data_IF_890037907562
#
_entry.id   IF_890037907562
#
_cell.length_a   1.000
_cell.length_b   1.000
_cell.length_c   1.000
_cell.angle_alpha   90.00
_cell.angle_beta   90.00
_cell.angle_gamma   90.00
#
_symmetry.space_group_name_H-M   'P 1'
#
loop_
_entity.id
_entity.type
_entity.pdbx_description
1 polymer ?
#
# COMPACT_ATOMS: atom_id res chain seq x y z
N UNK A 1 -4.55 6.43 -10.99
CA UNK A 1 -4.24 7.47 -10.68
C UNK A 1 -5.11 8.53 -10.93
N UNK A 2 -5.24 9.42 -10.56
CA UNK A 2 -5.72 10.59 -10.77
C UNK A 2 -4.70 11.68 -11.57
N UNK A 3 -6.29 12.77 -12.55
CA UNK A 3 -4.93 13.41 -13.05
C UNK A 3 -4.14 14.24 -12.19
N UNK A 4 -4.51 14.99 -10.71
CA UNK A 4 -3.58 15.69 -10.29
C UNK A 4 -2.50 14.65 -9.59
N UNK A 5 -2.44 13.88 -9.26
CA UNK A 5 -2.23 12.80 -8.77
C UNK A 5 -0.66 12.30 -9.51
N UNK A 6 -1.34 12.37 -11.04
CA UNK A 6 -0.33 11.93 -11.63
C UNK A 6 0.81 13.16 -11.91
N UNK A 7 -0.15 14.76 -11.99
CA UNK A 7 0.87 15.78 -12.25
C UNK A 7 1.93 16.02 -11.16
N UNK A 8 1.09 15.64 -9.83
CA UNK A 8 2.15 15.94 -8.64
C UNK A 8 3.46 14.85 -8.70
N UNK A 9 3.09 13.54 -9.13
CA UNK A 9 3.76 12.44 -9.20
C UNK A 9 5.43 13.30 -10.34
N UNK A 10 4.90 13.74 -11.72
CA UNK A 10 6.05 14.14 -12.43
C UNK A 10 6.49 15.47 -11.99
N UNK A 11 6.08 16.17 -11.40
CA UNK A 11 6.34 17.43 -11.05
C UNK A 11 7.74 16.89 -9.60
N UNK A 12 7.24 15.75 -8.57
CA UNK A 12 8.64 15.23 -7.84
C UNK A 12 9.60 14.59 -8.44
N UNK A 13 9.29 14.16 -9.91
CA UNK A 13 10.38 12.88 -10.44
C UNK A 13 11.16 14.55 -11.17
N UNK A 14 10.52 15.62 -11.36
CA UNK A 14 11.26 16.66 -11.79
C UNK A 14 12.30 17.18 -10.95
N UNK A 15 12.37 17.29 -9.88
CA UNK A 15 13.44 17.22 -9.04
C UNK A 15 14.76 16.57 -8.87
N UNK A 16 14.66 14.95 -9.63
CA UNK A 16 16.10 14.68 -9.41
C UNK A 16 15.98 14.58 -11.19
N UNK A 17 15.01 14.51 -11.72
CA UNK A 17 14.87 14.76 -13.49
C UNK A 17 14.48 16.00 -14.24
N UNK A 18 15.27 17.02 -14.44
CA UNK A 18 14.34 18.04 -14.72
C UNK A 18 13.73 18.03 -16.26
N UNK A 19 14.27 16.90 -17.23
CA UNK A 19 13.62 16.95 -18.39
C UNK A 19 12.44 16.48 -18.61
N UNK A 20 11.61 15.84 -17.49
CA UNK A 20 10.68 15.04 -17.29
C UNK A 20 9.37 16.30 -17.40
N UNK A 21 8.36 15.53 -18.08
CA UNK A 21 7.30 16.52 -18.54
C UNK A 21 6.13 16.64 -17.90
N UNK A 22 5.53 17.64 -17.34
CA UNK A 22 4.91 17.82 -16.40
C UNK A 22 3.24 18.45 -17.78
N UNK A 23 3.63 18.51 -18.97
CA UNK A 23 2.03 18.65 -19.69
C UNK A 23 1.23 17.49 -19.83
N UNK A 24 0.23 18.05 -20.21
CA UNK A 24 -0.91 17.27 -20.11
C UNK A 24 -0.87 16.06 -20.84
N UNK A 25 -0.01 16.23 -22.19
CA UNK A 25 -0.12 15.01 -23.40
C UNK A 25 1.05 14.12 -22.39
N UNK A 26 1.62 14.34 -21.42
CA UNK A 26 2.69 13.55 -20.73
C UNK A 26 1.44 13.16 -19.37
N UNK A 27 1.02 13.63 -18.68
CA UNK A 27 0.62 13.60 -17.73
C UNK A 27 -0.58 12.17 -18.35
N UNK A 28 -1.41 12.39 -19.61
CA UNK A 28 -2.21 11.37 -20.52
C UNK A 28 -1.61 10.13 -20.59
N UNK A 29 -0.50 10.44 -21.04
CA UNK A 29 0.14 8.94 -21.54
C UNK A 29 0.77 7.84 -20.37
N UNK A 30 0.70 8.82 -18.99
CA UNK A 30 1.70 8.54 -17.40
C UNK A 30 0.32 7.99 -16.49
N UNK A 31 -0.88 8.29 -16.94
CA UNK A 31 -2.28 7.86 -16.32
C UNK A 31 -2.66 7.17 -17.46
N UNK A 32 -2.72 6.35 -18.51
CA UNK A 32 -3.21 5.71 -19.48
C UNK A 32 -2.45 4.53 -19.10
N UNK A 33 -0.79 4.48 -18.78
CA UNK A 33 -0.08 3.09 -19.14
C UNK A 33 -0.20 2.79 -17.37
N UNK A 34 0.11 3.86 -16.28
CA UNK A 34 -0.15 3.63 -14.78
C UNK A 34 -1.50 3.53 -14.32
N UNK A 35 -2.92 3.45 -15.30
CA UNK A 35 -3.95 3.17 -14.91
C UNK A 35 -4.68 2.52 -13.61
N UNK A 36 -4.09 1.15 -13.36
CA UNK A 36 -4.29 0.51 -12.73
C UNK A 36 -3.60 0.62 -11.06
N UNK A 37 -2.52 1.01 -11.06
CA UNK A 37 -1.46 1.30 -10.40
C UNK A 37 -1.94 2.46 -9.45
N UNK A 38 -1.65 2.07 -7.88
CA UNK A 38 -2.04 3.37 -6.85
C UNK A 38 -0.70 4.17 -6.82
N UNK A 39 -1.13 5.38 -6.54
CA UNK A 39 0.16 6.13 -6.13
C UNK A 39 0.96 6.25 -5.41
N UNK A 40 0.56 5.93 -4.08
CA UNK A 40 1.97 4.75 -3.20
C UNK A 40 2.85 3.91 -4.03
N UNK A 41 2.14 3.05 -5.02
CA UNK A 41 2.68 1.94 -5.31
C UNK A 41 3.73 2.78 -6.39
N UNK A 42 3.52 3.22 -7.00
CA UNK A 42 4.22 4.23 -8.16
C UNK A 42 5.34 5.37 -7.34
N UNK A 43 4.91 5.54 -6.20
CA UNK A 43 6.06 6.46 -5.37
C UNK A 43 6.81 5.23 -4.83
N UNK A 44 7.12 4.32 -4.42
CA UNK A 44 7.88 3.24 -4.16
C UNK A 44 8.37 2.84 -5.08
N UNK A 45 7.89 2.66 -6.31
CA UNK A 45 8.49 1.64 -7.65
C UNK A 45 9.36 3.28 -7.81
N UNK A 46 9.37 4.00 -7.65
CA UNK A 46 9.93 5.48 -8.39
C UNK A 46 11.46 5.37 -7.02
N UNK A 47 10.83 5.54 -5.91
CA UNK A 47 12.52 5.88 -4.58
C UNK A 47 13.22 4.09 -5.18
N UNK A 48 12.43 3.31 -5.91
CA UNK A 48 13.55 1.42 -6.07
C UNK A 48 14.23 1.68 -6.92
N UNK A 49 13.56 2.85 -8.25
CA UNK A 49 14.52 3.21 -9.53
C UNK A 49 15.56 4.00 -9.32
N UNK A 50 15.46 5.05 -8.31
CA UNK A 50 16.59 5.68 -7.73
C UNK A 50 17.77 5.04 -7.09
N UNK A 51 17.48 4.10 -6.27
CA UNK A 51 17.73 3.54 -5.61
C UNK A 51 18.77 2.79 -6.38
N UNK A 52 18.51 2.04 -7.20
CA UNK A 52 19.21 0.76 -8.52
C UNK A 52 20.77 1.78 -8.93
N UNK A 53 20.28 3.62 -8.52
CA UNK A 53 22.17 4.13 -9.45
C UNK A 53 21.51 4.33 -11.04
N UNK A 54 19.83 4.58 -11.19
CA UNK A 54 19.85 4.57 -12.76
C UNK A 54 19.90 5.79 -12.76
N UNK A 55 21.14 6.39 -13.65
CA UNK A 55 20.89 7.65 -14.30
C UNK A 55 20.27 8.16 -15.36
N UNK A 56 19.48 7.22 -15.93
CA UNK A 56 18.47 8.10 -17.03
C UNK A 56 17.09 8.06 -16.42
N UNK A 57 16.64 9.00 -17.35
CA UNK A 57 15.05 9.34 -16.99
C UNK A 57 14.36 8.22 -16.70
N UNK A 58 13.75 7.69 -16.16
CA UNK A 58 12.44 6.54 -15.72
C UNK A 58 11.08 7.32 -16.68
N UNK A 59 10.82 6.08 -17.63
CA UNK A 59 9.78 6.18 -18.17
C UNK A 59 8.82 5.63 -17.64
N UNK A 60 7.23 5.38 -18.27
CA UNK A 60 6.35 5.18 -17.37
C UNK A 60 6.45 3.73 -17.18
N UNK A 61 7.09 2.85 -18.24
CA UNK A 61 7.07 1.51 -18.69
C UNK A 61 8.73 0.98 -17.15
N UNK A 62 8.66 1.74 -17.08
CA UNK A 62 9.98 1.31 -15.73
C UNK A 62 9.69 1.00 -14.40
N UNK A 63 8.30 2.41 -14.26
CA UNK A 63 8.08 2.41 -13.20
C UNK A 63 6.87 0.86 -12.96
N UNK A 64 5.94 0.83 -14.00
CA UNK A 64 4.80 -0.07 -13.94
C UNK A 64 5.81 -1.51 -14.07
N UNK A 65 7.03 -1.60 -14.35
CA UNK A 65 7.74 -2.98 -14.35
C UNK A 65 7.92 -2.77 -12.48
N UNK A 66 8.73 -1.89 -12.05
CA UNK A 66 8.97 -1.74 -10.88
C UNK A 66 8.23 -2.39 -10.00
N UNK A 67 6.91 -1.41 -10.36
CA UNK A 67 5.38 -1.51 -9.24
C UNK A 67 4.88 -3.24 -9.58
N UNK A 68 5.18 -3.44 -10.42
CA UNK A 68 4.51 -5.25 -10.53
C UNK A 68 5.11 -6.12 -9.84
N UNK A 69 6.84 -5.65 -9.06
CA UNK A 69 7.69 -6.43 -8.56
C UNK A 69 7.76 -5.97 -7.15
N UNK A 70 6.53 -5.01 -6.82
CA UNK A 70 6.62 -4.87 -5.54
C UNK A 70 4.83 -5.00 -5.26
N UNK A 71 4.10 -4.96 -6.34
CA UNK A 71 2.88 -5.98 -6.29
C UNK A 71 2.94 -7.43 -6.01
N UNK A 72 3.36 -7.78 -5.39
CA UNK A 72 3.18 -9.27 -4.45
C UNK A 72 2.07 -9.26 -4.28
N UNK A 73 0.62 -9.76 -5.08
CA UNK A 73 -0.68 -10.47 -4.72
C UNK A 73 0.30 -11.89 -3.62
N UNK A 74 -0.32 -11.57 -2.57
CA UNK A 74 0.21 -12.86 -1.59
C UNK A 74 -1.12 -13.46 -2.00
N UNK A 75 -0.31 -14.80 -2.52
CA UNK A 75 -1.22 -15.64 -2.72
C UNK A 75 -1.20 -16.36 -1.76
N UNK A 76 -2.10 -16.46 -0.80
CA UNK A 76 -2.86 -17.15 -0.04
C UNK A 76 -3.13 -18.45 -0.30
N UNK A 77 -1.96 -19.61 -0.48
CA UNK A 77 -2.85 -20.26 -0.57
C UNK A 77 -3.34 -20.89 1.37
N UNK A 78 -4.74 -21.08 0.84
CA UNK A 78 -5.44 -21.48 1.94
C UNK A 78 -5.10 -22.52 2.75
N UNK A 79 -3.92 -22.18 3.88
CA UNK A 79 -3.68 -23.59 4.53
C UNK A 79 -4.66 -23.76 5.69
N UNK A 80 -4.90 -25.19 6.01
CA UNK A 80 -6.14 -25.29 6.81
C UNK A 80 -5.69 -25.21 8.06
N UNK A 81 -5.76 -23.69 8.94
CA UNK A 81 -5.32 -23.53 9.85
C UNK A 81 -6.50 -23.29 11.03
N UNK A 82 -6.61 -24.18 11.83
CA UNK A 82 -8.26 -23.60 12.77
C UNK A 82 -8.28 -22.50 13.37
N UNK A 83 -7.23 -21.97 13.52
CA UNK A 83 -6.92 -20.68 14.35
C UNK A 83 -7.28 -19.34 13.38
N UNK A 84 -6.89 -19.25 12.26
CA UNK A 84 -6.37 -18.21 11.54
C UNK A 84 -7.76 -18.89 9.94
N UNK A 85 -8.36 -20.19 9.89
CA UNK A 85 -9.11 -20.30 8.93
C UNK A 85 -8.44 -20.48 7.25
N UNK A 86 -6.86 -20.15 7.81
CA UNK A 86 -5.88 -19.98 6.26
C UNK A 86 -5.80 -18.85 6.09
N UNK A 87 -6.41 -17.81 7.01
CA UNK A 87 -5.85 -15.80 6.58
C UNK A 87 -4.41 -15.57 7.13
N UNK A 88 -3.96 -16.46 7.89
CA UNK A 88 -2.96 -15.94 8.29
C UNK A 88 -2.32 -14.63 9.69
N UNK A 89 -3.49 -14.16 9.88
CA UNK A 89 -3.66 -13.13 10.48
C UNK A 89 -5.11 -13.31 11.66
N UNK A 90 -4.80 -12.51 12.84
CA UNK A 90 -5.48 -12.76 14.08
C UNK A 90 -6.22 -11.70 14.51
N UNK A 91 -7.22 -11.37 14.85
CA UNK A 91 -7.85 -10.52 15.38
C UNK A 91 -7.67 -10.48 16.67
N UNK A 92 -7.14 -9.62 17.51
CA UNK A 92 -6.62 -10.07 19.53
C UNK A 92 -7.90 -8.92 19.86
N UNK A 93 -7.93 -8.77 20.81
CA UNK A 93 -8.98 -8.03 22.00
C UNK A 93 -7.90 -8.07 23.05
N UNK A 94 -7.10 -7.15 23.23
CA UNK A 94 -6.10 -6.44 24.13
C UNK A 94 -6.84 -6.95 25.62
N UNK A 95 -6.83 -6.89 27.22
CA UNK A 95 -7.53 -6.79 28.19
C UNK A 95 -7.75 -5.63 28.58
N UNK A 96 -7.89 -4.52 27.84
CA UNK A 96 -8.01 -3.00 28.11
C UNK A 96 -9.80 -2.79 26.92
N UNK A 97 -9.78 -3.98 25.86
CA UNK A 97 -10.54 -3.92 25.06
C UNK A 97 -10.60 -3.27 23.92
N UNK A 98 -9.11 -2.78 23.77
CA UNK A 98 -8.55 -2.67 22.69
C UNK A 98 -8.54 -3.89 21.03
N UNK A 99 -8.74 -3.73 20.26
CA UNK A 99 -8.64 -4.68 18.81
C UNK A 99 -7.55 -3.98 18.37
N UNK A 100 -6.64 -5.55 18.40
CA UNK A 100 -5.52 -5.18 17.39
C UNK A 100 -5.17 -6.40 16.71
N UNK A 101 -4.80 -6.55 15.59
CA UNK A 101 -4.23 -7.48 14.51
C UNK A 101 -2.89 -7.81 14.51
N UNK A 102 -3.14 -9.25 14.72
CA UNK A 102 -1.93 -10.01 15.00
C UNK A 102 -1.17 -11.08 13.56
N UNK A 103 0.29 -11.95 14.06
CA UNK A 103 0.28 -12.95 13.20
C UNK A 103 -0.28 -14.24 13.52
N UNK A 104 -0.71 -14.89 12.75
CA UNK A 104 -1.15 -15.97 13.15
C UNK A 104 0.23 -17.18 12.99
N UNK A 105 0.79 -17.76 14.13
CA UNK A 105 2.01 -18.75 14.00
C UNK A 105 2.03 -19.74 12.65
N UNK A 106 1.13 -19.75 11.67
CA UNK A 106 0.66 -20.55 10.79
C UNK A 106 1.96 -20.45 9.45
N UNK A 107 1.49 -21.34 8.66
CA UNK A 107 2.93 -20.96 7.57
C UNK A 107 1.89 -19.89 6.64
N UNK A 108 1.01 -19.45 6.59
CA UNK A 108 0.45 -18.08 6.06
C UNK A 108 0.80 -17.12 7.22
N UNK A 109 0.40 -17.33 7.85
CA UNK A 109 1.26 -16.29 8.95
C UNK A 109 2.91 -15.66 8.69
N UNK A 110 3.50 -16.71 8.68
CA UNK A 110 4.63 -16.62 8.42
C UNK A 110 5.29 -15.73 6.93
N UNK A 111 4.48 -16.07 6.20
CA UNK A 111 4.12 -14.58 5.06
C UNK A 111 3.97 -13.45 5.57
N UNK A 112 3.92 -13.02 6.54
CA UNK A 112 3.98 -11.52 7.12
C UNK A 112 4.68 -11.28 8.25
N UNK A 113 5.84 -11.45 7.96
CA UNK A 113 7.12 -11.06 9.00
C UNK A 113 6.79 -9.47 9.49
N UNK A 114 6.81 -9.47 10.78
CA UNK A 114 6.96 -7.78 11.17
C UNK A 114 5.42 -6.81 10.96
N UNK A 115 4.46 -7.91 10.91
CA UNK A 115 2.86 -6.62 10.88
C UNK A 115 3.30 -6.64 11.96
N UNK A 116 3.22 -4.96 12.37
CA UNK A 116 3.18 -4.38 13.32
C UNK A 116 1.24 -5.03 13.90
N UNK A 117 1.36 -5.27 15.47
CA UNK A 117 0.13 -5.33 16.50
C UNK A 117 -0.55 -3.88 16.23
N UNK A 118 -1.57 -3.49 15.66
CA UNK A 118 -2.12 -2.47 15.03
C UNK A 118 -3.25 -2.09 16.20
N UNK A 119 -3.35 -1.66 16.51
CA UNK A 119 -4.10 -1.07 18.17
C UNK A 119 -5.17 -0.52 17.04
N UNK A 120 -6.27 -0.64 17.06
CA UNK A 120 -7.37 0.02 16.23
C UNK A 120 -8.37 0.93 17.64
N UNK A 121 -8.55 2.11 17.06
CA UNK A 121 -8.80 2.66 18.01
C UNK A 121 -10.56 2.31 18.35
N UNK A 122 -10.57 2.52 19.97
CA UNK A 122 -12.44 2.24 20.58
C UNK A 122 -12.86 2.84 19.64
N UNK A 123 -14.50 1.21 19.01
CA UNK A 123 -15.53 1.70 18.80
C UNK A 123 -16.22 1.79 19.85
N UNK A 124 -17.08 2.53 19.98
CA UNK A 124 -18.92 2.50 20.73
C UNK A 124 -20.16 2.45 19.54
N UNK A 125 -20.94 1.83 20.32
CA UNK A 125 -22.33 1.80 19.54
C UNK A 125 -23.22 2.53 20.28
N UNK A 126 -23.72 3.03 19.64
CA UNK A 126 -24.87 4.54 20.49
C UNK A 126 -26.02 3.57 20.50
N UNK A 127 -27.16 4.25 20.55
CA UNK A 127 -28.61 4.01 21.42
C UNK A 127 -29.06 3.56 19.88
N UNK A 128 -28.76 4.01 18.73
CA UNK A 128 -29.32 3.58 17.43
C UNK A 128 -28.48 2.41 16.68
N UNK A 129 -27.20 1.95 17.43
CA UNK A 129 -26.35 0.94 16.83
C UNK A 129 -25.25 1.77 15.63
N UNK A 130 -25.39 2.45 15.71
CA UNK A 130 -24.05 3.49 14.86
C UNK A 130 -22.39 3.01 15.89
N UNK A 131 -21.97 3.09 14.53
CA UNK A 131 -20.49 3.31 15.42
C UNK A 131 -19.77 4.79 15.13
N UNK A 132 -19.48 4.70 16.57
CA UNK A 132 -18.86 5.43 16.94
C UNK A 132 -17.31 5.48 17.58
N UNK A 133 -16.50 6.39 16.97
CA UNK A 133 -15.17 6.03 17.09
C UNK A 133 -14.66 7.08 17.92
N UNK A 134 -14.10 7.05 18.91
CA UNK A 134 -13.41 7.62 20.16
C UNK A 134 -12.11 8.17 20.24
N UNK A 135 -11.80 8.88 19.47
CA UNK A 135 -10.43 9.42 19.28
C UNK A 135 -10.00 9.72 20.91
N UNK A 136 -9.28 8.96 21.32
CA UNK A 136 -8.73 9.69 22.57
C UNK A 136 -8.30 10.78 23.08
N UNK A 137 -7.73 11.65 23.88
CA UNK A 137 -7.37 12.97 24.33
C UNK A 137 -6.09 12.51 24.48
#
# INVERSE_FOLDING_TARGET
MNHAETHDFLEEMQGCFPRISSKATAIETWQEILEKVPYETCHKAYIKFLKAGETREPKPGDILALARTLYKVTQIESVACDICKGSGMLMLIDPDGHESVGRCSCENGKKYPGFPIVKLDFYRYNQMGRIETTYGA
#
